data_IF_793690273658
#
_entry.id   IF_793690273658
#
_cell.length_a   1.000
_cell.length_b   1.000
_cell.length_c   1.000
_cell.angle_alpha   90.00
_cell.angle_beta   90.00
_cell.angle_gamma   90.00
#
_symmetry.space_group_name_H-M   'P 1'
#
loop_
_entity.id
_entity.type
_entity.pdbx_description
1 polymer ?
#
# COMPACT_ATOMS: atom_id res chain seq x y z
N UNK A 1 -5.28 -38.21 -0.05
CA UNK A 1 -4.94 -37.39 -1.19
C UNK A 1 -4.56 -36.15 -1.07
N UNK A 2 -3.51 -35.17 -0.94
CA UNK A 2 -3.37 -34.18 -0.42
C UNK A 2 -2.88 -33.79 -2.13
N UNK A 3 -4.07 -32.17 -2.19
CA UNK A 3 -3.52 -31.69 -3.59
C UNK A 3 -2.19 -31.00 -3.58
N UNK A 4 -1.36 -31.35 -4.71
CA UNK A 4 -0.18 -30.69 -5.11
C UNK A 4 -0.38 -29.37 -4.96
N UNK A 5 1.00 -28.79 -4.36
CA UNK A 5 0.96 -26.81 -4.20
C UNK A 5 1.67 -26.98 -5.15
N UNK A 6 1.28 -25.84 -6.10
CA UNK A 6 1.85 -25.04 -6.90
C UNK A 6 2.01 -24.09 -6.83
N UNK A 7 3.16 -23.19 -6.86
CA UNK A 7 3.46 -21.56 -7.26
C UNK A 7 4.13 -21.36 -8.48
N UNK A 8 3.83 -20.59 -9.58
CA UNK A 8 4.58 -20.03 -10.49
C UNK A 8 6.32 -19.36 -9.41
N UNK A 9 7.33 -19.65 -10.76
CA UNK A 9 8.79 -19.09 -9.99
C UNK A 9 8.66 -17.63 -9.93
N UNK A 10 7.92 -17.21 -11.28
CA UNK A 10 8.67 -15.70 -12.05
C UNK A 10 7.54 -14.97 -11.21
N UNK A 11 6.47 -15.47 -10.99
CA UNK A 11 5.26 -14.08 -10.03
C UNK A 11 5.47 -14.02 -8.94
N UNK A 12 5.35 -15.43 -8.08
CA UNK A 12 5.03 -15.52 -6.43
C UNK A 12 6.67 -16.17 -5.84
N UNK A 13 6.78 -16.87 -6.84
CA UNK A 13 8.15 -18.18 -6.11
C UNK A 13 7.64 -18.96 -5.05
N UNK A 14 8.55 -18.43 -3.91
CA UNK A 14 8.06 -19.16 -2.73
C UNK A 14 6.88 -18.60 -1.57
N UNK A 15 6.39 -17.13 -2.23
CA UNK A 15 5.61 -16.55 -1.41
C UNK A 15 4.71 -16.61 -1.12
N UNK A 16 3.90 -17.50 -2.00
CA UNK A 16 2.40 -17.76 -1.87
C UNK A 16 2.44 -18.90 -1.59
N UNK A 17 1.57 -19.36 -0.98
CA UNK A 17 0.85 -20.44 -0.02
C UNK A 17 -1.00 -20.72 -0.27
N UNK A 18 -1.26 -21.42 -0.32
CA UNK A 18 -2.44 -21.56 0.01
C UNK A 18 -2.93 -22.62 1.26
N UNK A 19 -3.61 -21.98 1.79
CA UNK A 19 -4.24 -22.43 2.80
C UNK A 19 -5.71 -23.51 2.85
N UNK A 20 -5.45 -24.38 2.90
CA UNK A 20 -6.96 -25.43 2.53
C UNK A 20 -7.67 -25.66 3.86
N UNK A 21 -6.58 -25.26 5.21
CA UNK A 21 -7.86 -25.57 6.37
C UNK A 21 -8.65 -24.69 6.57
N UNK A 22 -8.70 -23.26 6.44
CA UNK A 22 -9.26 -21.82 6.30
C UNK A 22 -10.75 -22.00 5.66
N UNK A 23 -11.58 -22.03 6.07
CA UNK A 23 -12.96 -21.63 5.62
C UNK A 23 -14.22 -20.29 5.97
N UNK A 24 -13.57 -19.79 4.16
CA UNK A 24 -13.35 -20.76 3.08
C UNK A 24 -11.53 -20.61 3.23
N UNK A 25 -11.11 -21.26 2.33
CA UNK A 25 -9.87 -21.51 1.62
C UNK A 25 -9.25 -20.62 1.66
N UNK A 26 -8.29 -20.04 1.60
CA UNK A 26 -7.17 -18.35 1.54
C UNK A 26 -5.76 -18.67 0.90
N UNK A 27 -5.57 -17.55 -0.23
CA UNK A 27 -4.36 -17.62 -0.57
C UNK A 27 -3.33 -16.26 0.14
N UNK A 28 -2.65 -16.92 0.62
CA UNK A 28 -1.68 -15.92 1.43
C UNK A 28 -0.68 -15.80 0.55
N UNK A 29 0.31 -14.41 0.82
CA UNK A 29 1.25 -14.09 -0.56
C UNK A 29 2.18 -12.89 0.24
N UNK A 30 3.59 -13.59 0.96
CA UNK A 30 4.29 -13.04 1.91
C UNK A 30 5.44 -12.00 1.26
N UNK A 31 5.32 -10.80 1.73
CA UNK A 31 6.18 -9.88 1.20
C UNK A 31 5.66 -8.85 -0.26
N UNK A 32 4.36 -8.46 0.05
CA UNK A 32 3.66 -8.03 -0.99
C UNK A 32 4.85 -6.92 -1.80
N UNK A 33 4.66 -6.75 -2.58
CA UNK A 33 5.48 -5.81 -3.52
C UNK A 33 4.67 -4.61 -4.62
N UNK A 34 5.40 -3.71 -4.81
CA UNK A 34 4.30 -2.74 -5.62
C UNK A 34 3.58 -3.37 -6.86
N UNK A 35 4.45 -4.25 -7.48
CA UNK A 35 4.03 -5.09 -8.98
C UNK A 35 3.39 -5.92 -8.18
N UNK A 36 3.01 -6.32 -7.39
CA UNK A 36 1.76 -7.41 -6.94
C UNK A 36 0.23 -6.54 -7.09
N UNK A 37 0.75 -5.14 -7.69
CA UNK A 37 -1.15 -4.60 -7.57
C UNK A 37 -1.70 -5.17 -8.90
N UNK A 38 -2.40 -5.95 -8.77
CA UNK A 38 -3.45 -6.18 -10.09
C UNK A 38 -5.01 -7.00 -9.83
N UNK A 39 -5.64 -7.26 -10.85
CA UNK A 39 -7.17 -8.37 -10.31
C UNK A 39 -6.45 -9.97 -10.51
N UNK A 40 -6.42 -10.17 -9.83
CA UNK A 40 -6.64 -11.44 -9.42
C UNK A 40 -7.78 -12.46 -10.16
N UNK A 41 -7.67 -13.79 -9.99
CA UNK A 41 -8.69 -14.34 -10.69
C UNK A 41 -8.24 -15.73 -9.90
N UNK A 42 -9.51 -16.35 -8.74
CA UNK A 42 -9.28 -17.30 -8.07
C UNK A 42 -10.52 -18.57 -9.38
N UNK A 43 -9.89 -19.36 -9.59
CA UNK A 43 -11.08 -20.25 -10.35
C UNK A 43 -10.86 -21.61 -9.65
N UNK A 44 -12.13 -22.21 -9.56
CA UNK A 44 -12.42 -23.72 -8.99
C UNK A 44 -13.28 -24.13 -9.69
N UNK A 45 -12.88 -25.50 -10.20
CA UNK A 45 -13.10 -26.38 -10.85
C UNK A 45 -14.25 -27.52 -10.20
N UNK A 46 -15.14 -27.84 -10.58
CA UNK A 46 -15.74 -29.27 -9.62
C UNK A 46 -15.78 -30.42 -10.77
N UNK A 47 -16.46 -31.49 -10.18
CA UNK A 47 -16.60 -32.92 -10.52
C UNK A 47 -17.92 -32.49 -11.37
N UNK A 48 -18.79 -32.12 -10.80
CA UNK A 48 -20.41 -32.15 -11.14
C UNK A 48 -20.97 -30.77 -11.39
N UNK A 49 -20.36 -29.87 -11.38
CA UNK A 49 -20.80 -28.27 -11.21
C UNK A 49 -19.70 -27.00 -12.16
N UNK A 50 -20.59 -26.63 -11.84
CA UNK A 50 -20.15 -25.37 -13.50
C UNK A 50 -18.56 -24.61 -12.39
N UNK A 51 -17.56 -24.44 -13.26
CA UNK A 51 -16.18 -23.91 -12.65
C UNK A 51 -17.26 -22.39 -12.43
N UNK A 52 -16.49 -21.87 -11.10
CA UNK A 52 -16.34 -20.93 -10.12
C UNK A 52 -15.23 -19.89 -10.26
N UNK A 53 -15.29 -18.52 -10.80
CA UNK A 53 -14.29 -17.96 -10.69
C UNK A 53 -15.26 -16.53 -10.16
N UNK A 54 -13.80 -16.03 -9.47
CA UNK A 54 -13.94 -14.35 -8.46
C UNK A 54 -12.81 -13.82 -9.27
N UNK A 55 -12.99 -12.51 -8.62
CA UNK A 55 -11.95 -11.58 -9.39
C UNK A 55 -11.92 -11.04 -7.88
N UNK A 56 -10.53 -10.48 -7.62
CA UNK A 56 -10.07 -9.74 -6.68
C UNK A 56 -9.42 -8.91 -6.92
N UNK A 57 -9.59 -7.59 -6.52
CA UNK A 57 -8.98 -6.69 -6.89
C UNK A 57 -7.94 -5.87 -5.83
N UNK A 58 -6.69 -6.34 -5.87
CA UNK A 58 -5.31 -6.40 -4.80
C UNK A 58 -4.85 -5.14 -4.95
N UNK A 59 -5.03 -4.00 -4.29
CA UNK A 59 -4.31 -2.90 -4.53
C UNK A 59 -3.26 -2.71 -2.92
N UNK A 60 -2.13 -2.57 -3.57
CA UNK A 60 -0.72 -2.10 -2.74
C UNK A 60 -0.65 -0.33 -2.57
N UNK A 61 -0.76 -0.82 -1.05
CA UNK A 61 -0.94 0.88 -0.27
C UNK A 61 1.21 1.00 -0.05
N UNK A 62 1.57 2.19 -0.87
CA UNK A 62 2.93 2.23 -0.65
C UNK A 62 3.15 3.97 0.06
N UNK A 63 3.69 3.71 1.51
CA UNK A 63 3.77 4.54 2.23
C UNK A 63 4.38 6.11 1.67
N UNK A 64 4.16 7.43 2.21
CA UNK A 64 5.03 8.62 2.04
C UNK A 64 6.62 8.22 2.33
N UNK A 65 7.71 9.01 1.26
CA UNK A 65 8.96 8.71 1.63
C UNK A 65 9.97 9.62 2.28
N UNK A 66 9.38 10.98 2.08
CA UNK A 66 9.72 11.89 3.06
C UNK A 66 8.42 13.10 3.57
N UNK A 67 8.22 13.37 4.49
CA UNK A 67 7.70 14.85 4.70
C UNK A 67 8.62 15.92 5.63
N UNK A 68 8.54 17.25 4.82
CA UNK A 68 9.13 18.15 5.32
C UNK A 68 8.31 19.50 5.32
N UNK A 69 8.93 20.40 6.28
CA UNK A 69 8.29 21.38 6.33
C UNK A 69 9.09 22.48 5.92
N UNK A 70 8.29 23.41 5.20
CA UNK A 70 9.62 24.41 4.51
C UNK A 70 8.63 26.15 4.74
N UNK A 71 9.89 26.66 5.09
CA UNK A 71 9.64 28.33 5.74
C UNK A 71 9.28 29.41 3.94
N UNK A 72 8.94 30.23 4.36
CA UNK A 72 8.61 31.17 3.45
C UNK A 72 10.24 31.42 2.39
N UNK A 73 11.29 31.15 2.78
CA UNK A 73 12.55 31.37 1.80
C UNK A 73 12.95 29.96 1.38
N UNK A 74 11.58 29.12 1.24
CA UNK A 74 12.29 27.80 0.87
C UNK A 74 13.31 27.10 1.83
N UNK A 75 13.57 26.83 2.91
CA UNK A 75 14.20 26.33 4.31
C UNK A 75 13.55 25.31 4.87
N UNK A 76 13.97 24.14 4.64
CA UNK A 76 13.63 23.16 5.23
C UNK A 76 13.16 23.22 7.14
N UNK A 77 12.77 23.20 7.75
CA UNK A 77 12.39 23.47 9.16
C UNK A 77 12.06 22.05 9.95
N UNK A 78 12.58 21.95 10.51
CA UNK A 78 12.17 21.02 11.70
C UNK A 78 11.41 20.96 13.03
N UNK A 79 11.67 21.63 13.87
CA UNK A 79 10.85 22.17 15.00
C UNK A 79 10.68 23.13 15.28
N UNK A 80 11.38 24.57 15.24
CA UNK A 80 11.03 25.83 15.26
C UNK A 80 11.46 26.70 13.85
N UNK A 81 10.15 27.45 13.80
CA UNK A 81 10.52 28.42 12.48
C UNK A 81 10.40 29.96 12.81
N UNK A 82 11.08 30.88 12.59
CA UNK A 82 11.37 32.19 13.08
C UNK A 82 12.43 32.92 14.00
N UNK A 83 13.22 33.79 13.86
CA UNK A 83 12.09 34.28 14.44
C UNK A 83 10.99 35.36 13.73
N UNK A 84 9.59 35.54 14.16
CA UNK A 84 9.03 36.09 13.57
C UNK A 84 8.21 37.55 14.02
N UNK A 85 8.19 38.88 13.38
CA UNK A 85 7.62 40.27 14.04
C UNK A 85 5.94 39.81 14.56
N UNK A 86 5.58 40.22 15.46
CA UNK A 86 4.12 40.03 15.71
C UNK A 86 3.29 40.74 14.81
N UNK A 87 2.42 40.40 14.62
CA UNK A 87 1.53 41.16 13.13
C UNK A 87 2.14 40.60 11.85
N UNK A 88 3.01 39.75 11.76
CA UNK A 88 3.60 39.34 10.83
C UNK A 88 2.74 38.26 9.82
N UNK A 89 2.43 37.79 8.66
CA UNK A 89 2.06 36.75 8.23
C UNK A 89 3.08 35.81 8.10
N UNK A 90 2.93 34.55 8.12
CA UNK A 90 3.51 33.05 8.54
C UNK A 90 3.15 32.63 7.52
N UNK A 91 3.94 31.79 6.31
CA UNK A 91 3.96 31.01 5.59
C UNK A 91 4.65 29.66 5.74
N UNK A 92 4.03 28.80 5.97
CA UNK A 92 4.85 27.49 5.99
C UNK A 92 4.06 26.12 4.75
N UNK A 93 5.05 25.61 4.31
CA UNK A 93 4.71 24.69 2.96
C UNK A 93 5.06 23.25 3.48
N UNK A 94 3.96 22.36 3.74
CA UNK A 94 4.32 21.61 4.15
C UNK A 94 4.47 19.97 2.60
N UNK A 95 5.78 20.06 2.09
CA UNK A 95 6.04 19.11 1.38
C UNK A 95 6.17 17.35 1.67
N UNK A 96 5.19 16.47 0.84
CA UNK A 96 5.35 15.26 0.84
C UNK A 96 5.38 14.84 -0.43
N UNK A 97 6.70 13.84 -0.19
CA UNK A 97 6.94 12.79 -1.19
C UNK A 97 6.60 11.53 -1.59
N UNK A 98 6.50 11.15 -2.59
CA UNK A 98 6.03 9.54 -3.01
C UNK A 98 4.67 9.35 -2.22
N UNK A 99 4.32 8.01 -2.48
CA UNK A 99 3.19 7.76 -1.53
C UNK A 99 2.40 7.42 -2.57
N UNK A 100 1.56 6.13 -2.19
CA UNK A 100 0.62 5.35 -3.27
C UNK A 100 -0.46 4.82 -2.67
N UNK A 101 -1.93 5.54 -2.71
CA UNK A 101 -2.18 7.01 -3.35
C UNK A 101 -1.64 7.70 -2.64
N UNK A 102 -1.90 9.05 -3.58
CA UNK A 102 -1.37 10.12 -3.12
C UNK A 102 -1.61 10.79 -1.30
N UNK A 103 -0.81 10.79 -0.48
CA UNK A 103 -1.28 11.06 1.03
C UNK A 103 -2.14 12.76 1.43
N UNK A 104 -2.56 12.61 2.47
CA UNK A 104 -3.87 13.58 3.00
C UNK A 104 -3.00 14.11 3.94
N UNK A 105 -2.36 15.17 4.06
CA UNK A 105 -1.86 16.45 4.13
C UNK A 105 -3.06 17.56 5.19
N UNK A 106 -2.81 17.14 6.34
CA UNK A 106 -3.58 18.31 7.51
C UNK A 106 -2.82 18.97 8.02
N UNK A 107 -2.87 20.76 8.18
CA UNK A 107 -2.49 21.54 9.18
C UNK A 107 -2.97 21.24 10.63
N UNK A 108 -2.48 21.49 11.65
CA UNK A 108 -3.37 21.41 13.14
C UNK A 108 -2.58 22.23 14.18
N UNK A 109 -3.43 23.43 14.60
CA UNK A 109 -2.86 24.38 15.45
C UNK A 109 -3.52 24.36 17.09
N UNK A 110 -2.31 23.70 18.05
CA UNK A 110 -3.11 23.40 19.25
C UNK A 110 -3.36 24.77 20.13
#
# INVERSE_FOLDING_TARGET
KQAERWSDETIFGNRAYFMSEKQPAELGVDHIREEDQAIYRCRVDFKSAQTRNSKINLTVIVPPSKMAIFDESHIERTSVVGPYTEGSDLILTCEVHGGRPPPHVLYHRT
#
